data_IF_229216688074
#
_entry.id   IF_229216688074
#
_cell.length_a   1.000
_cell.length_b   1.000
_cell.length_c   1.000
_cell.angle_alpha   90.00
_cell.angle_beta   90.00
_cell.angle_gamma   90.00
#
_symmetry.space_group_name_H-M   'P 1'
#
loop_
_entity.id
_entity.type
_entity.pdbx_description
1 polymer ?
#
# COMPACT_ATOMS: atom_id res chain seq x y z
N UNK A 1 8.58 -7.87 12.41
CA UNK A 1 8.36 -8.18 10.70
C UNK A 1 9.69 -7.64 10.00
N UNK A 2 10.08 -8.33 8.74
CA UNK A 2 11.04 -7.66 7.84
C UNK A 2 10.53 -6.78 6.77
N UNK A 3 11.40 -5.71 7.01
CA UNK A 3 10.84 -4.44 5.60
C UNK A 3 10.56 -5.21 4.15
N UNK A 4 11.97 -5.76 4.18
CA UNK A 4 11.64 -6.53 2.39
C UNK A 4 10.61 -7.15 2.38
N UNK A 5 10.48 -7.93 3.36
CA UNK A 5 9.10 -9.38 3.24
C UNK A 5 7.43 -8.29 2.81
N UNK A 6 7.60 -7.24 3.88
CA UNK A 6 6.51 -5.79 3.79
C UNK A 6 6.25 -5.50 2.33
N UNK A 7 7.45 -5.14 1.82
CA UNK A 7 7.57 -4.19 0.89
C UNK A 7 7.45 -5.21 -0.66
N UNK A 8 7.76 -6.52 -0.33
CA UNK A 8 7.35 -7.17 -1.61
C UNK A 8 5.67 -7.99 -1.58
N UNK A 9 5.44 -7.92 -0.54
CA UNK A 9 3.87 -8.06 -0.59
C UNK A 9 3.29 -6.50 -0.96
N UNK A 10 3.47 -5.64 -0.50
CA UNK A 10 2.86 -4.99 -1.02
C UNK A 10 2.88 -4.65 -2.92
N UNK A 11 4.09 -5.01 -2.63
CA UNK A 11 4.23 -4.45 -4.35
C UNK A 11 3.17 -5.89 -5.14
N UNK A 12 3.09 -6.48 -4.69
CA UNK A 12 2.32 -7.71 -4.72
C UNK A 12 1.12 -7.39 -4.76
N UNK A 13 0.61 -7.03 -4.05
CA UNK A 13 -1.00 -5.85 -3.56
C UNK A 13 -1.54 -5.22 -4.44
N UNK A 14 -0.65 -4.25 -4.97
CA UNK A 14 -0.56 -3.23 -5.77
C UNK A 14 -0.32 -3.54 -7.02
N UNK A 15 0.40 -4.26 -7.38
CA UNK A 15 0.80 -4.91 -8.95
C UNK A 15 2.02 -4.13 -9.20
N UNK A 16 2.72 -3.70 -8.19
CA UNK A 16 4.13 -2.93 -8.58
C UNK A 16 4.98 -3.71 -9.01
N UNK A 17 5.79 -3.54 -10.45
CA UNK A 17 6.66 -4.51 -10.86
C UNK A 17 8.43 -3.79 -10.84
N UNK A 18 8.45 -2.64 -10.31
CA UNK A 18 9.37 -1.97 -11.11
C UNK A 18 10.41 -2.02 -9.53
N UNK A 19 11.96 -2.18 -9.86
CA UNK A 19 12.48 -2.06 -8.53
C UNK A 19 13.14 -0.76 -8.17
N UNK A 20 12.24 0.45 -8.54
CA UNK A 20 12.25 1.75 -7.87
C UNK A 20 11.73 2.31 -6.87
N UNK A 21 10.07 1.19 -7.16
CA UNK A 21 8.89 1.36 -6.41
C UNK A 21 9.22 0.10 -4.74
N UNK A 22 10.14 -0.85 -5.24
CA UNK A 22 10.69 -1.45 -4.47
C UNK A 22 11.38 -0.85 -3.31
N UNK A 23 12.37 0.00 -3.52
CA UNK A 23 12.99 0.90 -2.83
C UNK A 23 12.13 1.69 -1.91
N UNK A 24 11.57 2.70 -2.67
CA UNK A 24 10.08 3.51 -1.93
C UNK A 24 9.38 3.05 -0.86
N UNK A 25 9.19 1.52 -0.86
CA UNK A 25 8.24 0.88 0.14
C UNK A 25 8.97 0.94 1.39
N UNK A 26 10.42 0.80 0.83
CA UNK A 26 11.56 0.21 2.24
C UNK A 26 11.43 1.74 2.90
N UNK A 27 11.20 2.51 2.66
CA UNK A 27 11.27 4.06 2.92
C UNK A 27 10.74 4.71 4.64
N UNK A 28 11.40 5.59 4.83
CA UNK A 28 9.96 6.19 6.21
C UNK A 28 8.75 6.95 5.96
N UNK A 29 9.43 7.68 4.70
CA UNK A 29 7.98 8.08 4.09
C UNK A 29 6.70 6.98 3.39
N UNK A 30 6.63 5.57 4.09
CA UNK A 30 5.92 4.82 3.38
C UNK A 30 4.50 5.26 2.87
N UNK A 31 3.95 6.20 3.68
CA UNK A 31 2.68 6.50 4.09
C UNK A 31 2.39 7.25 1.91
N UNK A 32 2.95 8.58 2.30
CA UNK A 32 3.39 9.48 0.86
C UNK A 32 3.96 8.59 -0.18
N UNK A 33 4.62 7.91 -0.08
CA UNK A 33 5.18 6.32 -1.18
C UNK A 33 3.72 5.72 -1.92
N UNK A 34 2.86 5.17 -0.74
CA UNK A 34 1.51 4.36 -0.94
C UNK A 34 0.51 5.26 -1.73
N UNK A 35 0.39 6.48 -1.10
CA UNK A 35 -0.16 7.62 -2.25
C UNK A 35 -0.02 7.68 -3.31
N UNK A 36 1.13 8.01 -3.83
CA UNK A 36 2.07 8.26 -5.19
C UNK A 36 1.43 6.96 -6.19
N UNK A 37 1.78 5.95 -5.14
CA UNK A 37 1.31 4.28 -6.19
C UNK A 37 0.05 4.50 -6.54
N UNK A 38 -1.32 4.47 -5.01
CA UNK A 38 -2.72 4.94 -5.67
C UNK A 38 -2.52 5.65 -6.91
N UNK A 39 -2.33 6.71 -6.79
CA UNK A 39 -2.85 7.65 -7.63
C UNK A 39 -1.81 7.34 -9.25
N UNK A 40 -0.99 6.74 -9.12
CA UNK A 40 -0.59 6.52 -10.81
C UNK A 40 -1.47 4.94 -10.76
N UNK A 41 -2.10 4.48 -10.27
CA UNK A 41 -3.17 3.16 -10.44
C UNK A 41 -4.69 3.45 -11.05
N UNK A 42 -4.55 4.68 -11.33
CA UNK A 42 -5.84 5.73 -11.89
C UNK A 42 -6.10 6.75 -12.54
N UNK A 43 -6.22 7.11 -13.22
CA UNK A 43 -6.18 8.70 -13.89
C UNK A 43 -8.19 9.03 -13.33
N UNK A 44 -8.65 8.52 -12.60
CA UNK A 44 -10.36 9.26 -12.37
C UNK A 44 -9.73 9.03 -10.48
N UNK A 45 -10.28 10.82 -10.34
CA UNK A 45 -9.77 10.80 -9.27
C UNK A 45 -10.97 10.18 -7.67
N UNK A 46 -12.20 10.38 -7.93
CA UNK A 46 -12.94 10.40 -7.47
C UNK A 46 -12.44 8.07 -6.49
N UNK A 47 -12.28 7.28 -7.45
CA UNK A 47 -10.58 6.13 -7.52
C UNK A 47 -9.68 6.52 -6.75
N UNK A 48 -9.32 7.38 -6.75
CA UNK A 48 -7.65 8.06 -5.75
C UNK A 48 -7.97 8.11 -4.60
N UNK A 49 -8.97 9.24 -4.42
CA UNK A 49 -9.75 9.60 -3.25
C UNK A 49 -9.85 8.24 -2.00
N UNK A 50 -10.56 7.20 -2.86
CA UNK A 50 -11.10 6.10 -2.04
C UNK A 50 -9.58 5.77 -1.63
N UNK A 51 -8.77 5.35 -2.10
CA UNK A 51 -7.81 4.64 -2.11
C UNK A 51 -6.64 5.48 -0.97
N UNK A 52 -6.69 6.93 -0.97
CA UNK A 52 -6.36 8.05 -0.24
C UNK A 52 -7.22 7.37 1.36
N UNK A 53 -8.34 7.17 1.26
CA UNK A 53 -9.12 7.22 2.54
C UNK A 53 -9.03 5.52 3.16
N UNK A 54 -8.41 4.61 2.28
CA UNK A 54 -7.97 3.45 2.83
C UNK A 54 -6.67 3.43 3.37
N UNK A 55 -6.07 4.66 3.30
CA UNK A 55 -4.63 4.73 3.60
C UNK A 55 -4.57 5.57 4.88
N UNK A 56 -5.86 6.14 5.07
CA UNK A 56 -5.87 7.47 6.41
C UNK A 56 -6.40 6.48 7.33
N UNK A 57 -7.24 5.16 7.11
CA UNK A 57 -8.09 4.50 7.83
C UNK A 57 -6.58 3.58 8.40
N UNK A 58 -5.76 3.54 7.62
CA UNK A 58 -4.75 2.48 8.32
C UNK A 58 -3.52 2.95 8.40
N UNK A 59 -3.62 4.65 8.49
CA UNK A 59 -2.51 5.31 9.00
C UNK A 59 -1.56 4.89 10.48
N UNK A 60 -2.28 4.12 10.94
CA UNK A 60 -1.53 3.77 12.21
C UNK A 60 -1.02 2.24 12.14
N UNK A 61 -1.29 1.88 11.37
CA UNK A 61 -0.87 0.49 10.81
C UNK A 61 0.61 0.85 9.59
N UNK A 62 0.58 1.82 8.90
CA UNK A 62 1.84 2.18 7.80
C UNK A 62 2.80 3.28 8.94
N UNK A 63 2.70 3.42 10.30
CA UNK A 63 3.20 4.55 10.80
C UNK A 63 4.13 2.95 11.82
N UNK A 64 3.30 2.00 12.52
CA UNK A 64 4.00 1.28 12.83
C UNK A 64 4.76 -0.24 12.25
N UNK A 65 4.48 -0.14 10.53
CA UNK A 65 5.41 -0.49 9.89
C UNK A 65 6.65 0.26 9.42
N UNK A 66 6.42 1.46 9.44
CA UNK A 66 8.07 2.50 9.20
C UNK A 66 8.76 2.19 10.23
N UNK A 67 7.92 2.27 11.45
CA UNK A 67 8.68 2.20 13.09
C UNK A 67 9.10 0.91 13.27
N UNK A 68 9.25 -0.82 12.61
CA UNK A 68 9.25 -1.82 12.51
C UNK A 68 8.34 -2.67 13.76
N UNK A 69 7.26 -1.58 14.16
CA UNK A 69 6.50 -2.28 15.58
C UNK A 69 5.37 -3.08 15.37
N UNK A 70 5.24 -3.23 13.90
CA UNK A 70 3.33 -3.75 13.47
C UNK A 70 4.05 -5.21 13.84
N UNK A 71 2.58 -5.64 14.01
CA UNK A 71 2.38 -7.13 13.96
C UNK A 71 2.06 -7.47 12.95
N UNK A 72 1.64 -9.23 12.60
CA UNK A 72 1.44 -9.86 11.16
C UNK A 72 0.52 -9.60 10.88
N UNK A 73 -0.96 -9.16 12.06
CA UNK A 73 -2.12 -9.27 11.76
C UNK A 73 -2.35 -8.00 11.02
N UNK A 74 -2.19 -6.66 11.78
CA UNK A 74 -2.10 -5.57 11.46
C UNK A 74 -1.69 -5.14 10.34
N UNK A 75 -0.40 -6.03 9.50
CA UNK A 75 0.26 -6.16 8.11
C UNK A 75 -0.60 -6.79 6.96
N UNK A 76 -1.39 -7.64 7.81
CA UNK A 76 -2.55 -8.51 6.58
C UNK A 76 -3.72 -7.62 6.65
N UNK A 77 -4.19 -6.72 7.57
CA UNK A 77 -5.31 -5.89 7.48
C UNK A 77 -4.84 -5.19 6.72
N UNK A 78 -3.81 -4.44 6.55
CA UNK A 78 -3.56 -3.62 5.11
C UNK A 78 -3.62 -3.87 4.47
N UNK A 79 -2.66 -5.18 3.82
CA UNK A 79 -3.26 -5.96 2.61
C UNK A 79 -3.72 -6.67 1.99
N UNK A 80 -5.12 -6.59 2.87
CA UNK A 80 -6.74 -6.87 2.41
C UNK A 80 -7.76 -5.77 2.07
N UNK A 81 -7.45 -4.80 3.33
CA UNK A 81 -7.96 -3.40 2.92
C UNK A 81 -7.26 -3.05 1.51
N UNK A 82 -6.36 -2.87 0.96
CA UNK A 82 -5.50 -2.89 -0.60
C UNK A 82 -6.18 -3.54 -1.56
N UNK A 83 -5.99 -4.75 -1.49
CA UNK A 83 -6.53 -5.66 -1.94
C UNK A 83 -8.49 -5.39 -2.31
N UNK A 84 -9.12 -5.29 -1.30
CA UNK A 84 -10.61 -4.94 -1.11
C UNK A 84 -10.66 -3.77 -2.27
N UNK A 85 -10.03 -3.04 -1.94
CA UNK A 85 -10.06 -1.67 -2.85
C UNK A 85 -9.36 -1.69 -4.25
N UNK A 86 -8.57 -2.39 -4.67
CA UNK A 86 -8.19 -2.43 -6.04
C UNK A 86 -9.50 -3.61 -6.65
N UNK A 87 -9.99 -4.72 -6.27
CA UNK A 87 -11.02 -5.27 -6.41
C UNK A 87 -12.06 -4.53 -6.64
N UNK A 88 -12.79 -3.94 -5.58
CA UNK A 88 -14.41 -3.17 -5.84
C UNK A 88 -13.61 -1.69 -7.09
N UNK A 89 -13.11 -1.02 -7.01
CA UNK A 89 -12.32 -0.59 -8.33
C UNK A 89 -12.00 -0.76 -9.66
N UNK A 90 -11.92 -2.17 -9.69
CA UNK A 90 -11.45 -2.92 -11.19
C UNK A 90 -9.82 -2.48 -11.33
N UNK A 91 -9.21 -2.50 -10.17
CA UNK A 91 -7.72 -2.32 -10.39
C UNK A 91 -7.18 -3.21 -10.48
N UNK A 92 -7.59 -4.30 -10.91
CA UNK A 92 -6.54 -5.65 -11.00
C UNK A 92 -6.06 -5.57 -12.13
N UNK A 93 -5.01 -5.47 -12.11
CA UNK A 93 -4.45 -5.68 -13.74
C UNK A 93 -4.44 -7.26 -14.23
N UNK A 94 -4.97 -7.26 -15.38
CA UNK A 94 -5.27 -8.42 -16.29
C UNK A 94 -3.55 -9.14 -16.66
#
# INVERSE_FOLDING_TARGET
MERDLIARALMNVLDVAHFYDYEKLKNDDLYEQLKAIIHSLTDNQEIAEKGYAVLDKNKAIIDKIVSNTNSYEEFQLLCEDLRTFKRQNGLLSH
#
